data_IF_691618250322
#
_entry.id   IF_691618250322
#
_cell.length_a   1.000
_cell.length_b   1.000
_cell.length_c   1.000
_cell.angle_alpha   90.00
_cell.angle_beta   90.00
_cell.angle_gamma   90.00
#
_symmetry.space_group_name_H-M   'P 1'
#
loop_
_entity.id
_entity.type
_entity.pdbx_description
1 polymer ?
#
# COMPACT_ATOMS: atom_id res chain seq x y z
N UNK A 1 -30.19 -29.39 -39.46
CA UNK A 1 -30.05 -28.03 -39.22
C UNK A 1 -29.49 -27.68 -37.51
N UNK A 2 -29.68 -28.94 -37.31
CA UNK A 2 -29.35 -28.93 -35.47
C UNK A 2 -28.33 -29.35 -35.13
N UNK A 3 -27.59 -30.30 -35.71
CA UNK A 3 -26.32 -30.84 -35.67
C UNK A 3 -25.00 -29.54 -35.53
N UNK A 4 -25.27 -28.71 -36.94
CA UNK A 4 -24.34 -27.70 -37.36
C UNK A 4 -24.39 -26.31 -35.70
N UNK A 5 -25.66 -25.82 -35.58
CA UNK A 5 -26.05 -25.29 -34.42
C UNK A 5 -25.08 -25.81 -33.11
N UNK A 6 -24.92 -27.14 -32.88
CA UNK A 6 -24.40 -27.53 -31.84
C UNK A 6 -23.21 -27.52 -31.86
N UNK A 7 -22.71 -27.76 -32.99
CA UNK A 7 -20.79 -27.81 -33.33
C UNK A 7 -20.68 -25.88 -33.46
N UNK A 8 -21.18 -25.16 -33.32
CA UNK A 8 -20.93 -23.89 -33.54
C UNK A 8 -20.75 -23.37 -32.15
N UNK A 9 -22.01 -23.97 -31.09
CA UNK A 9 -22.05 -23.93 -29.54
C UNK A 9 -20.52 -24.18 -28.90
N UNK A 10 -20.23 -25.07 -29.51
CA UNK A 10 -19.09 -25.93 -29.17
C UNK A 10 -17.62 -25.35 -29.33
N UNK A 11 -17.88 -24.95 -30.74
CA UNK A 11 -16.44 -23.93 -31.03
C UNK A 11 -16.18 -22.70 -30.70
N UNK A 12 -17.36 -21.99 -30.32
CA UNK A 12 -17.62 -20.34 -29.20
C UNK A 12 -17.21 -21.30 -27.76
N UNK A 13 -17.54 -22.17 -27.12
CA UNK A 13 -16.95 -22.07 -25.70
C UNK A 13 -15.70 -22.88 -25.70
N UNK A 14 -14.80 -23.52 -26.61
CA UNK A 14 -14.29 -23.59 -26.57
C UNK A 14 -13.06 -22.90 -26.69
N UNK A 15 -13.10 -21.82 -27.75
CA UNK A 15 -12.88 -20.16 -28.13
C UNK A 15 -12.45 -19.43 -26.73
N UNK A 16 -13.58 -19.56 -26.09
CA UNK A 16 -13.88 -19.05 -25.16
C UNK A 16 -12.96 -18.92 -23.86
N UNK A 17 -12.69 -20.48 -23.86
CA UNK A 17 -11.58 -21.22 -22.19
C UNK A 17 -10.87 -21.06 -23.12
N UNK A 18 -10.03 -21.18 -24.54
CA UNK A 18 -8.77 -20.70 -24.79
C UNK A 18 -8.40 -19.31 -24.22
N UNK A 19 -9.04 -18.90 -24.69
CA UNK A 19 -9.16 -16.95 -24.03
C UNK A 19 -8.74 -15.97 -23.16
N UNK A 20 -9.75 -17.06 -22.20
CA UNK A 20 -9.34 -16.95 -20.92
C UNK A 20 -7.74 -17.79 -20.23
N UNK A 21 -7.28 -18.83 -20.92
CA UNK A 21 -5.99 -19.53 -20.39
C UNK A 21 -4.43 -18.26 -20.85
N UNK A 22 -4.81 -17.34 -21.86
CA UNK A 22 -4.35 -16.39 -22.21
C UNK A 22 -4.05 -15.58 -20.89
N UNK A 23 -4.68 -15.02 -19.69
CA UNK A 23 -4.78 -14.17 -19.04
C UNK A 23 -4.23 -14.86 -17.39
N UNK A 24 -3.56 -15.55 -17.85
CA UNK A 24 -2.98 -16.62 -16.11
C UNK A 24 -1.53 -15.95 -16.40
N UNK A 25 -1.04 -15.25 -17.54
CA UNK A 25 0.77 -15.29 -16.81
C UNK A 25 1.49 -13.65 -16.46
N UNK A 26 0.62 -13.27 -16.06
CA UNK A 26 1.39 -11.73 -15.12
C UNK A 26 1.82 -11.86 -14.36
N UNK A 27 2.20 -12.73 -13.50
CA UNK A 27 3.15 -12.90 -12.52
C UNK A 27 4.85 -12.06 -12.07
N UNK A 28 5.05 -11.14 -11.45
CA UNK A 28 6.58 -10.53 -11.49
C UNK A 28 7.30 -11.61 -11.03
N UNK A 29 8.61 -12.08 -11.94
CA UNK A 29 9.32 -12.74 -11.72
C UNK A 29 10.67 -12.28 -11.31
N UNK A 30 11.04 -12.41 -9.68
CA UNK A 30 11.79 -11.47 -9.02
C UNK A 30 13.51 -12.51 -9.82
N UNK A 31 14.28 -11.10 -10.22
CA UNK A 31 15.38 -12.01 -10.98
C UNK A 31 16.18 -12.73 -9.70
N UNK A 32 16.99 -13.79 -10.23
CA UNK A 32 18.07 -13.90 -9.20
C UNK A 32 18.72 -13.14 -8.75
N UNK A 33 19.75 -13.90 -7.32
CA UNK A 33 20.38 -13.03 -6.68
C UNK A 33 21.80 -12.62 -7.25
N UNK A 34 21.87 -11.34 -7.86
CA UNK A 34 23.01 -11.02 -8.56
C UNK A 34 24.52 -11.35 -7.88
N UNK A 35 25.27 -11.99 -8.62
CA UNK A 35 26.82 -12.50 -8.15
C UNK A 35 27.62 -11.35 -6.99
N UNK A 36 27.29 -9.84 -7.74
CA UNK A 36 27.80 -9.06 -7.16
C UNK A 36 26.80 -8.32 -6.21
N UNK A 37 26.86 -8.13 -5.01
CA UNK A 37 25.63 -7.88 -4.11
C UNK A 37 26.01 -5.80 -4.29
N UNK A 38 24.74 -4.88 -4.45
CA UNK A 38 25.19 -3.97 -4.17
C UNK A 38 24.05 -3.08 -3.71
N UNK A 39 23.76 -1.72 -3.46
CA UNK A 39 22.76 -1.27 -2.26
C UNK A 39 21.80 -0.38 -3.09
N UNK A 40 22.32 -0.74 -5.14
CA UNK A 40 21.12 0.44 -6.14
C UNK A 40 20.78 -0.66 -7.02
N UNK A 41 19.90 -1.24 -7.67
CA UNK A 41 19.03 -2.02 -9.14
C UNK A 41 18.70 -0.98 -9.46
N UNK A 42 19.31 -0.49 -10.68
CA UNK A 42 18.05 0.44 -11.25
C UNK A 42 17.85 -0.50 -13.13
N UNK A 43 17.19 -0.81 -12.77
CA UNK A 43 16.35 -1.78 -13.78
C UNK A 43 15.64 -0.92 -14.77
N UNK A 44 14.61 -0.04 -14.30
CA UNK A 44 14.10 1.12 -14.69
C UNK A 44 15.20 2.14 -15.67
N UNK A 45 15.83 2.06 -14.88
CA UNK A 45 17.30 3.27 -15.90
C UNK A 45 16.26 4.85 -15.33
N UNK A 46 15.93 5.02 -14.41
CA UNK A 46 15.40 6.26 -13.67
C UNK A 46 16.74 6.95 -12.90
N UNK A 47 17.84 6.82 -12.98
CA UNK A 47 19.44 7.10 -12.58
C UNK A 47 20.27 7.13 -13.58
N UNK A 48 21.11 8.54 -13.95
CA UNK A 48 22.03 8.42 -14.89
C UNK A 48 23.25 7.66 -13.82
N UNK A 49 24.09 7.59 -14.63
CA UNK A 49 25.08 6.61 -13.93
C UNK A 49 26.09 7.54 -12.51
N UNK A 50 26.22 8.35 -12.80
CA UNK A 50 26.40 9.58 -11.62
C UNK A 50 26.05 9.54 -10.10
N UNK A 51 24.51 9.45 -10.70
CA UNK A 51 23.29 9.66 -9.22
C UNK A 51 23.19 8.14 -9.13
N UNK A 52 23.16 6.96 -9.65
CA UNK A 52 23.21 5.81 -9.61
C UNK A 52 24.49 5.49 -8.23
N UNK A 53 25.89 5.85 -8.66
CA UNK A 53 27.24 5.74 -8.09
C UNK A 53 26.94 6.28 -6.43
N UNK A 54 26.70 7.94 -6.47
CA UNK A 54 26.41 8.44 -5.11
C UNK A 54 25.29 8.01 -4.58
N UNK A 55 24.23 7.41 -5.18
CA UNK A 55 23.45 6.80 -4.26
C UNK A 55 23.53 5.29 -3.83
N UNK A 56 24.46 4.89 -4.35
CA UNK A 56 25.24 3.39 -3.76
C UNK A 56 26.11 4.02 -3.46
N UNK A 57 27.43 4.54 -3.28
CA UNK A 57 27.87 5.08 -2.06
C UNK A 57 27.25 5.12 -0.70
N UNK A 58 26.53 6.55 -0.79
CA UNK A 58 25.93 6.75 0.28
C UNK A 58 25.43 5.22 1.12
N UNK A 59 24.26 4.33 0.62
CA UNK A 59 23.79 3.42 1.06
C UNK A 59 24.74 2.19 1.84
N UNK A 60 25.73 2.01 1.21
CA UNK A 60 26.90 1.29 1.34
C UNK A 60 27.55 1.70 2.93
N UNK A 61 27.85 3.30 2.63
CA UNK A 61 28.55 3.51 3.51
C UNK A 61 27.01 3.54 5.16
N UNK A 62 26.58 4.08 4.77
CA UNK A 62 25.62 3.37 6.32
C UNK A 62 25.52 2.26 6.57
N UNK A 63 25.28 1.27 5.88
CA UNK A 63 25.33 -0.28 5.52
C UNK A 63 26.71 -0.70 6.52
N UNK A 64 27.85 0.08 6.07
CA UNK A 64 29.62 -0.46 7.12
C UNK A 64 29.20 -0.11 8.13
N UNK A 65 28.82 1.76 8.89
CA UNK A 65 28.41 1.96 9.77
C UNK A 65 27.42 1.44 10.94
N UNK A 66 26.05 0.61 10.00
CA UNK A 66 24.66 0.42 10.93
C UNK A 66 24.53 -0.71 10.92
N UNK A 67 25.43 -1.94 10.21
CA UNK A 67 24.94 -3.31 9.64
C UNK A 67 23.63 -3.67 9.24
N UNK A 68 22.83 -2.14 8.95
CA UNK A 68 21.51 -1.95 8.25
C UNK A 68 21.61 -1.86 6.90
N UNK A 69 21.31 -2.52 6.08
CA UNK A 69 21.14 -2.81 4.33
C UNK A 69 19.91 -2.20 4.28
N UNK A 70 20.42 -1.30 3.40
CA UNK A 70 18.80 -0.16 2.38
C UNK A 70 19.42 -0.42 0.79
N UNK A 71 18.35 -1.10 0.62
CA UNK A 71 18.29 -1.69 -0.98
C UNK A 71 17.24 -0.98 -2.05
N UNK A 72 17.93 -0.04 -2.94
CA UNK A 72 16.66 0.46 -3.65
C UNK A 72 16.57 -0.23 -4.89
N UNK A 73 15.62 -0.32 -5.55
CA UNK A 73 15.65 -1.69 -6.29
C UNK A 73 14.83 -0.59 -7.25
N UNK A 74 14.48 -0.26 -9.11
CA UNK A 74 13.65 0.71 -9.51
C UNK A 74 13.30 -0.59 -10.68
N UNK A 75 12.15 -1.04 -10.96
CA UNK A 75 11.74 -1.86 -12.21
C UNK A 75 10.55 -0.87 -12.99
N UNK A 76 10.88 -1.39 -14.20
CA UNK A 76 9.86 -0.67 -15.50
C UNK A 76 8.53 -1.03 -14.91
N UNK A 77 7.82 -2.39 -14.70
CA UNK A 77 6.00 -2.33 -14.13
C UNK A 77 6.61 -3.63 -13.66
N UNK A 78 4.97 -3.65 -12.47
CA UNK A 78 4.66 -4.16 -11.48
C UNK A 78 4.12 -5.43 -12.31
N UNK A 79 3.78 -5.64 -13.25
CA UNK A 79 3.00 -6.78 -14.26
C UNK A 79 1.41 -7.27 -13.88
N UNK A 80 0.84 -6.16 -12.74
CA UNK A 80 -0.27 -6.40 -12.50
C UNK A 80 0.01 -7.48 -10.87
N UNK A 81 1.10 -7.30 -10.11
CA UNK A 81 1.24 -7.67 -9.06
C UNK A 81 0.85 -6.20 -7.95
N UNK A 82 1.13 -6.37 -6.61
CA UNK A 82 0.92 -5.67 -5.93
C UNK A 82 2.34 -4.90 -5.45
N UNK A 83 2.41 -3.95 -5.45
CA UNK A 83 4.17 -3.60 -4.60
C UNK A 83 4.08 -3.78 -3.27
N UNK A 84 3.32 -4.19 -2.39
CA UNK A 84 3.23 -3.90 -1.00
C UNK A 84 3.54 -5.60 -0.81
N UNK A 85 3.57 -6.25 -1.62
CA UNK A 85 3.43 -7.79 -1.04
C UNK A 85 5.03 -7.89 -2.15
N UNK A 86 5.10 -7.25 -3.04
CA UNK A 86 6.39 -7.68 -4.26
C UNK A 86 7.58 -7.22 -3.52
N UNK A 87 7.63 -5.92 -2.63
CA UNK A 87 9.06 -5.62 -1.72
C UNK A 87 9.31 -6.74 -0.88
N UNK A 88 8.41 -7.12 0.63
CA UNK A 88 9.38 -8.17 0.86
C UNK A 88 9.04 -9.00 0.53
N UNK A 89 9.07 -9.65 -0.59
CA UNK A 89 8.97 -10.95 -1.34
C UNK A 89 9.82 -11.08 -2.16
N UNK A 90 10.53 -9.89 -2.40
CA UNK A 90 11.81 -9.48 -3.41
C UNK A 90 12.79 -9.75 -1.98
N UNK A 91 12.80 -8.86 -1.16
CA UNK A 91 13.65 -9.22 0.36
C UNK A 91 14.02 -10.29 0.81
N UNK A 92 12.50 -10.68 1.27
CA UNK A 92 13.30 -12.33 1.50
C UNK A 92 13.92 -13.58 0.53
N UNK A 93 13.20 -13.01 -1.12
CA UNK A 93 14.44 -13.75 -2.17
C UNK A 93 15.63 -13.78 -2.02
N UNK A 94 16.01 -12.22 -2.05
CA UNK A 94 17.46 -11.81 -1.72
C UNK A 94 18.39 -12.00 -0.18
N UNK A 95 17.70 -12.24 0.44
CA UNK A 95 18.32 -12.57 1.79
C UNK A 95 18.95 -11.16 2.16
N UNK A 96 17.72 -9.85 1.93
CA UNK A 96 18.13 -8.62 2.47
C UNK A 96 17.93 -8.73 3.71
N UNK A 97 19.04 -8.25 5.00
CA UNK A 97 19.26 -7.50 5.89
C UNK A 97 19.84 -8.47 7.02
N UNK A 98 20.58 -9.65 6.20
CA UNK A 98 21.74 -10.29 6.63
C UNK A 98 20.93 -11.63 7.82
N UNK A 99 21.56 -12.33 9.05
CA UNK A 99 20.93 -13.21 9.85
C UNK A 99 19.57 -12.99 10.45
N UNK A 100 18.96 -14.10 10.70
CA UNK A 100 17.88 -13.91 10.69
C UNK A 100 17.77 -13.28 12.36
N UNK A 101 18.43 -12.91 13.15
CA UNK A 101 18.77 -12.15 13.75
C UNK A 101 18.91 -11.16 14.39
N UNK A 102 19.06 -10.11 13.05
CA UNK A 102 19.13 -9.20 12.80
C UNK A 102 18.42 -8.29 12.23
N UNK A 103 17.96 -9.21 11.11
CA UNK A 103 16.68 -8.98 10.19
C UNK A 103 16.50 -7.07 9.86
N UNK A 104 17.83 -6.57 9.91
CA UNK A 104 17.95 -4.90 9.81
C UNK A 104 17.96 -4.70 7.95
N UNK A 105 17.09 -5.22 7.68
CA UNK A 105 16.99 -5.16 5.71
C UNK A 105 15.66 -3.94 5.76
N UNK A 106 16.17 -3.05 4.79
CA UNK A 106 15.14 -2.08 4.26
C UNK A 106 15.07 -2.26 2.58
N UNK A 107 13.98 -2.21 2.43
CA UNK A 107 13.56 -2.52 0.53
C UNK A 107 12.69 -1.34 0.58
N UNK A 108 13.70 -0.27 -0.94
CA UNK A 108 12.63 0.98 -1.37
C UNK A 108 12.48 0.03 -2.82
N UNK A 109 11.15 -0.41 -3.29
CA UNK A 109 10.95 -0.66 -4.78
C UNK A 109 10.22 0.14 -4.97
N UNK A 110 10.38 0.96 -6.13
CA UNK A 110 10.13 1.47 -7.47
C UNK A 110 9.69 0.78 -8.44
N UNK A 111 7.90 1.09 -8.79
CA UNK A 111 7.72 1.12 -10.08
C UNK A 111 7.31 2.30 -11.12
N UNK A 112 8.32 2.42 -12.00
CA UNK A 112 7.96 3.58 -13.28
C UNK A 112 6.72 3.98 -14.05
N UNK A 113 6.32 2.78 -14.43
CA UNK A 113 5.32 2.65 -15.01
C UNK A 113 3.93 3.00 -14.70
N UNK A 114 3.71 2.04 -13.33
CA UNK A 114 2.75 2.42 -12.33
C UNK A 114 2.74 4.00 -11.59
N UNK A 115 3.71 4.22 -11.55
CA UNK A 115 4.10 5.44 -10.51
C UNK A 115 3.92 5.53 -9.05
N UNK A 116 4.24 4.06 -8.66
CA UNK A 116 4.23 3.58 -7.28
C UNK A 116 5.38 3.68 -6.70
N UNK A 117 5.78 3.79 -5.42
CA UNK A 117 6.72 3.54 -4.25
C UNK A 117 6.50 2.67 -3.05
N UNK A 118 7.44 1.62 -3.06
CA UNK A 118 7.14 1.03 -1.29
C UNK A 118 7.90 1.09 -0.59
N UNK A 119 8.13 1.31 0.98
CA UNK A 119 9.58 1.15 1.38
C UNK A 119 8.76 -0.20 2.44
N UNK A 120 9.88 -1.47 2.28
CA UNK A 120 9.37 -2.33 3.45
C UNK A 120 10.62 -2.91 4.12
N UNK A 121 10.10 -2.51 5.37
CA UNK A 121 11.48 -2.62 6.63
C UNK A 121 11.66 -4.31 7.13
N UNK A 122 12.64 -4.97 7.20
CA UNK A 122 12.88 -6.19 7.46
C UNK A 122 12.55 -6.30 9.33
N UNK A 123 11.88 -7.44 10.12
CA UNK A 123 11.60 -7.47 11.46
C UNK A 123 12.65 -6.56 12.50
N UNK A 124 13.96 -6.53 11.67
CA UNK A 124 14.72 -5.69 12.92
C UNK A 124 14.93 -4.42 13.41
N UNK A 125 13.75 -3.33 11.88
CA UNK A 125 14.29 -2.33 11.99
C UNK A 125 12.70 -1.82 11.86
N UNK A 126 11.31 -2.92 11.95
CA UNK A 126 10.22 -2.49 11.59
C UNK A 126 9.63 -1.35 12.68
N UNK A 127 10.01 -1.58 14.62
CA UNK A 127 9.75 -0.69 15.08
C UNK A 127 9.89 0.67 14.91
N UNK A 128 10.80 1.39 14.80
CA UNK A 128 11.29 2.03 14.21
C UNK A 128 10.61 2.64 12.80
N UNK A 129 10.56 1.84 11.97
CA UNK A 129 9.81 2.08 10.18
C UNK A 129 8.92 1.82 10.47
N UNK A 130 8.09 1.75 11.25
CA UNK A 130 5.92 1.77 11.29
C UNK A 130 5.89 2.20 9.88
N UNK A 131 4.74 1.84 9.66
CA UNK A 131 3.72 2.23 8.69
C UNK A 131 3.65 3.60 8.73
N UNK A 132 3.28 3.81 9.72
CA UNK A 132 2.95 5.47 10.07
C UNK A 132 3.82 6.16 9.55
N UNK A 133 5.18 6.28 10.03
CA UNK A 133 6.55 7.00 9.39
C UNK A 133 6.33 6.59 8.00
N UNK A 134 6.54 5.28 7.72
CA UNK A 134 7.25 5.41 6.34
C UNK A 134 6.58 5.87 5.07
N UNK A 135 4.96 5.84 5.73
CA UNK A 135 4.22 6.37 4.76
C UNK A 135 4.37 8.03 5.10
N UNK A 136 4.45 8.76 6.10
CA UNK A 136 4.84 10.07 6.01
C UNK A 136 5.85 10.52 5.32
N UNK A 137 7.23 9.27 5.74
CA UNK A 137 8.37 9.65 4.73
C UNK A 137 8.18 9.82 2.86
N UNK A 138 7.52 8.88 2.42
CA UNK A 138 7.04 8.48 0.87
C UNK A 138 6.16 9.45 0.93
N UNK A 139 5.07 10.42 1.15
CA UNK A 139 4.28 11.56 1.04
C UNK A 139 5.11 12.89 1.03
N UNK A 140 5.51 13.23 1.91
CA UNK A 140 5.97 14.56 2.62
C UNK A 140 7.19 14.50 2.38
N UNK A 141 8.43 13.52 1.41
CA UNK A 141 9.40 13.39 1.29
C UNK A 141 9.96 13.11 -0.05
N UNK A 142 9.41 12.29 -0.71
CA UNK A 142 9.59 11.31 -1.85
C UNK A 142 9.28 11.76 -2.80
N UNK A 143 7.83 11.32 -3.05
CA UNK A 143 6.76 12.06 -3.47
C UNK A 143 6.60 13.11 -4.04
N UNK A 144 6.96 14.54 -3.21
CA UNK A 144 6.75 16.14 -4.15
C UNK A 144 8.42 15.82 -5.35
N UNK A 145 9.43 15.04 -4.67
CA UNK A 145 10.42 15.43 -5.82
C UNK A 145 10.11 14.77 -6.92
N UNK A 146 9.30 13.49 -6.35
CA UNK A 146 9.24 12.68 -7.73
C UNK A 146 7.85 13.48 -9.18
N UNK A 147 6.99 14.14 -8.27
CA UNK A 147 6.20 15.31 -8.95
C UNK A 147 6.88 16.52 -9.56
N UNK A 148 7.94 16.58 -8.99
CA UNK A 148 9.21 17.75 -9.44
C UNK A 148 9.66 17.21 -10.35
N UNK A 149 9.98 15.96 -11.15
CA UNK A 149 10.40 15.02 -12.38
C UNK A 149 11.90 14.65 -12.02
N UNK A 150 12.50 14.55 -10.08
CA UNK A 150 13.65 14.14 -10.00
C UNK A 150 13.51 13.08 -9.23
N UNK A 151 13.74 11.48 -10.02
CA UNK A 151 13.89 10.23 -9.35
C UNK A 151 15.20 10.33 -8.24
N UNK A 152 15.91 10.71 -8.72
CA UNK A 152 17.08 10.64 -7.96
C UNK A 152 17.13 11.63 -6.52
N UNK A 153 16.56 12.71 -6.92
CA UNK A 153 16.33 13.60 -5.31
C UNK A 153 15.30 13.27 -4.33
N UNK A 154 14.31 12.53 -4.76
CA UNK A 154 13.34 11.67 -4.09
C UNK A 154 14.12 10.06 -3.18
N UNK A 155 14.50 9.60 -3.96
CA UNK A 155 15.54 8.62 -3.38
C UNK A 155 16.31 9.23 -2.87
N UNK A 156 17.27 10.19 -3.12
CA UNK A 156 18.06 10.10 -1.83
C UNK A 156 18.32 11.11 -0.57
N UNK A 157 16.92 11.99 -0.85
CA UNK A 157 16.45 12.78 0.64
C UNK A 157 15.22 11.57 1.08
N UNK A 158 14.68 10.49 0.47
CA UNK A 158 14.07 9.48 1.02
C UNK A 158 14.92 8.71 1.76
N UNK A 159 16.30 8.33 1.41
CA UNK A 159 17.12 7.48 2.12
C UNK A 159 17.91 8.18 3.56
N UNK A 160 17.75 9.11 3.36
CA UNK A 160 18.66 10.34 4.02
C UNK A 160 17.34 10.14 5.22
N UNK A 161 16.05 10.41 5.44
CA UNK A 161 15.27 10.38 6.02
C UNK A 161 14.86 9.35 6.92
N UNK A 162 15.04 7.91 6.20
CA UNK A 162 14.93 6.52 6.67
C UNK A 162 16.25 6.72 7.41
N UNK A 163 17.47 7.07 7.49
CA UNK A 163 18.92 7.03 8.32
C UNK A 163 18.29 7.61 9.76
N UNK A 164 17.93 9.09 9.34
CA UNK A 164 17.33 10.00 10.52
C UNK A 164 15.94 8.97 11.58
N UNK A 165 15.17 8.81 11.20
CA UNK A 165 14.54 7.38 11.68
C UNK A 165 15.02 6.18 12.72
N UNK A 166 15.74 5.72 11.62
CA UNK A 166 16.73 4.38 11.72
C UNK A 166 17.64 4.97 13.43
N UNK A 167 17.98 6.22 13.70
CA UNK A 167 19.23 6.81 14.57
C UNK A 167 17.90 7.82 15.41
N UNK A 168 17.42 7.35 15.74
CA UNK A 168 15.61 8.09 16.36
C UNK A 168 16.16 9.71 16.41
N UNK A 169 16.57 10.20 15.40
CA UNK A 169 16.69 11.54 15.05
C UNK A 169 15.26 12.44 14.13
N UNK A 170 14.69 11.26 13.47
CA UNK A 170 13.58 12.02 12.77
C UNK A 170 12.27 12.28 13.66
N UNK A 171 11.89 13.51 13.35
CA UNK A 171 11.15 14.21 13.98
C UNK A 171 9.97 14.90 13.06
N UNK A 172 8.78 13.67 13.09
CA UNK A 172 7.76 13.02 12.03
C UNK A 172 6.96 15.03 12.30
N UNK A 173 6.59 15.43 11.06
CA UNK A 173 5.91 16.52 10.97
C UNK A 173 4.67 15.71 10.67
N UNK A 174 4.04 15.90 12.09
CA UNK A 174 2.05 15.65 11.23
C UNK A 174 1.44 16.74 10.76
N UNK A 175 1.10 16.68 9.32
CA UNK A 175 0.64 17.77 8.31
C UNK A 175 -0.47 17.83 9.34
N UNK A 176 -1.24 18.02 9.66
CA UNK A 176 -2.88 18.50 10.11
C UNK A 176 -3.55 18.59 8.80
N UNK A 177 -4.31 17.73 8.31
CA UNK A 177 -4.84 18.15 7.20
C UNK A 177 -5.94 19.10 7.61
N UNK A 178 -5.43 20.27 6.80
CA UNK A 178 -6.74 21.10 7.05
C UNK A 178 -8.24 20.27 6.26
N UNK A 179 -8.51 20.34 7.71
CA UNK A 179 -10.08 19.48 7.51
C UNK A 179 -10.20 21.01 6.56
N UNK A 180 -10.48 20.05 5.47
CA UNK A 180 -11.81 21.27 4.39
C UNK A 180 -12.40 21.13 5.35
N UNK A 181 -13.00 22.76 5.84
CA UNK A 181 -14.39 23.19 6.64
C UNK A 181 -15.59 22.37 5.21
N UNK A 182 -15.70 21.16 5.68
CA UNK A 182 -17.26 20.71 5.21
C UNK A 182 -17.98 22.03 5.91
N UNK A 183 -18.53 22.30 5.43
CA UNK A 183 -19.47 23.51 5.40
C UNK A 183 -20.65 23.06 6.54
N UNK A 184 -20.98 22.27 7.89
CA UNK A 184 -21.38 21.95 8.47
C UNK A 184 -23.04 23.28 8.36
N UNK A 185 -22.47 23.83 7.73
CA UNK A 185 -23.54 24.99 7.59
C UNK A 185 -24.15 24.23 6.04
N UNK A 186 -23.81 24.02 5.68
CA UNK A 186 -24.20 23.09 4.07
C UNK A 186 -25.22 22.11 4.81
N UNK A 187 -25.11 20.77 5.84
CA UNK A 187 -25.61 20.15 5.96
C UNK A 187 -27.04 20.87 7.06
N UNK A 188 -26.57 21.44 8.23
CA UNK A 188 -27.78 22.37 8.63
C UNK A 188 -28.81 23.02 7.53
N UNK A 189 -28.52 23.21 6.57
CA UNK A 189 -29.67 24.12 5.81
C UNK A 189 -29.91 22.99 4.62
N UNK A 190 -29.50 21.84 4.55
CA UNK A 190 -30.20 20.57 3.78
C UNK A 190 -30.84 20.17 5.04
N UNK A 191 -30.81 19.81 6.05
CA UNK A 191 -31.50 19.15 7.32
C UNK A 191 -32.60 20.37 7.46
N UNK A 192 -32.61 21.53 7.32
CA UNK A 192 -34.01 22.37 7.63
C UNK A 192 -34.55 22.49 6.61
N UNK A 193 -34.33 22.33 5.08
CA UNK A 193 -34.61 22.29 4.25
C UNK A 193 -35.98 20.63 4.19
N UNK A 194 -35.19 19.58 4.56
CA UNK A 194 -35.54 18.24 4.76
C UNK A 194 -37.19 18.30 5.54
N UNK A 195 -36.87 18.39 6.80
CA UNK A 195 -37.61 19.52 7.74
C UNK A 195 -38.98 20.24 7.05
N UNK A 196 -38.47 21.53 6.45
CA UNK A 196 -39.72 22.00 5.93
C UNK A 196 -40.12 21.11 4.71
N UNK A 197 -39.80 20.13 4.13
CA UNK A 197 -40.78 19.42 3.09
C UNK A 197 -41.52 18.26 3.52
N UNK A 198 -41.05 17.68 5.03
CA UNK A 198 -41.78 16.78 5.56
C UNK A 198 -42.49 17.39 6.26
N UNK A 199 -42.59 18.85 6.86
CA UNK A 199 -43.70 19.97 7.45
C UNK A 199 -44.89 20.10 6.68
N UNK A 200 -44.54 20.35 4.94
CA UNK A 200 -45.37 20.82 4.35
C UNK A 200 -46.43 19.53 3.31
N UNK A 201 -45.79 18.25 3.66
CA UNK A 201 -46.46 17.41 3.25
C UNK A 201 -47.61 16.62 4.16
N UNK A 202 -47.49 17.38 5.30
CA UNK A 202 -48.25 16.67 6.39
C UNK A 202 -49.83 17.76 6.32
N UNK A 203 -50.14 18.50 5.31
CA UNK A 203 -51.61 19.04 5.18
C UNK A 203 -52.60 18.78 4.11
N UNK A 204 -52.83 17.16 4.39
CA UNK A 204 -53.51 16.44 3.44
C UNK A 204 -54.56 15.49 4.69
N UNK A 205 -55.28 16.43 5.24
CA UNK A 205 -56.93 15.45 5.84
C UNK A 205 -57.02 14.23 5.88
N UNK A 206 -57.37 13.18 6.94
CA UNK A 206 -57.98 11.99 6.78
C UNK A 206 -57.80 10.77 8.12
N UNK A 207 -57.70 10.55 9.25
CA UNK A 207 -58.49 9.40 9.73
C UNK A 207 -57.73 8.14 9.31
N UNK A 208 -56.91 7.85 10.01
CA UNK A 208 -56.69 6.19 9.64
C UNK A 208 -55.77 5.40 10.62
N UNK A 209 -56.11 5.05 11.65
CA UNK A 209 -55.06 4.60 12.50
C UNK A 209 -53.80 3.60 11.83
N UNK A 210 -52.73 3.96 12.42
CA UNK A 210 -51.91 2.60 11.65
C UNK A 210 -50.44 3.70 11.99
N UNK A 211 -50.01 3.82 12.97
CA UNK A 211 -48.53 4.32 13.76
C UNK A 211 -47.80 3.35 12.51
N UNK A 212 -47.16 4.10 11.53
CA UNK A 212 -45.88 3.49 11.11
C UNK A 212 -44.75 4.46 12.00
N UNK A 213 -43.39 3.75 12.38
CA UNK A 213 -43.34 3.91 12.96
C UNK A 213 -42.11 4.97 12.35
N UNK A 214 -41.47 5.89 13.88
CA UNK A 214 -41.12 7.30 12.75
C UNK A 214 -39.82 6.68 12.52
N UNK A 215 -38.75 7.19 11.57
CA UNK A 215 -37.87 7.31 11.38
C UNK A 215 -37.03 7.58 12.91
N UNK A 216 -37.15 8.51 13.57
CA UNK A 216 -36.65 8.65 14.94
C UNK A 216 -36.97 7.70 16.13
N UNK A 217 -38.06 6.60 15.58
CA UNK A 217 -38.19 5.50 16.27
C UNK A 217 -37.23 4.78 16.00
N UNK A 218 -36.81 4.16 14.72
CA UNK A 218 -36.13 3.29 14.04
C UNK A 218 -34.80 3.18 14.68
N UNK A 219 -34.06 4.75 14.66
CA UNK A 219 -32.79 5.57 15.01
C UNK A 219 -32.48 4.95 16.60
N UNK A 220 -33.70 5.72 17.36
CA UNK A 220 -33.60 5.37 18.59
C UNK A 220 -33.75 3.88 19.25
N UNK A 221 -34.61 2.85 18.64
CA UNK A 221 -34.46 1.34 18.64
C UNK A 221 -32.67 0.46 18.09
N UNK A 222 -32.48 1.41 16.94
CA UNK A 222 -31.17 0.45 16.89
C UNK A 222 -30.15 0.62 17.35
N UNK A 223 -30.22 2.13 18.43
CA UNK A 223 -29.15 2.19 19.35
C UNK A 223 -29.16 1.59 20.73
N UNK A 224 -30.49 0.97 20.75
CA UNK A 224 -30.61 0.45 22.53
C UNK A 224 -30.49 -0.90 22.31
N UNK A 225 -30.25 -2.25 21.15
CA UNK A 225 -29.89 -3.20 20.75
C UNK A 225 -28.41 -3.37 21.35
N UNK A 226 -27.30 -2.21 21.64
CA UNK A 226 -25.82 -2.75 21.40
C UNK A 226 -24.84 -2.10 22.67
N UNK A 227 -25.59 -3.15 23.96
CA UNK A 227 -24.82 -3.13 25.15
C UNK A 227 -24.63 -4.12 25.28
N UNK A 228 -23.11 -4.21 24.93
CA UNK A 228 -22.37 -6.12 25.15
C UNK A 228 -21.33 -6.30 24.61
N UNK A 229 -20.44 -5.90 24.91
CA UNK A 229 -19.13 -6.66 24.95
C UNK A 229 -18.63 -6.65 24.01
N UNK A 230 -17.41 -6.10 23.66
CA UNK A 230 -15.68 -6.54 23.76
C UNK A 230 -15.23 -6.82 22.31
N UNK A 231 -13.91 -6.33 22.01
CA UNK A 231 -13.30 -7.36 21.31
C UNK A 231 -12.82 -6.80 20.15
N UNK A 232 -12.17 -5.79 19.42
CA UNK A 232 -11.05 -5.73 18.59
C UNK A 232 -10.46 -6.63 18.53
N UNK A 233 -10.97 -7.79 18.32
CA UNK A 233 -10.23 -9.30 17.67
C UNK A 233 -9.55 -8.67 16.78
N UNK A 234 -7.89 -8.77 16.80
CA UNK A 234 -7.20 -8.89 15.70
C UNK A 234 -6.91 -10.21 15.33
N UNK A 235 -7.42 -10.33 13.84
CA UNK A 235 -7.61 -11.05 13.39
C UNK A 235 -5.78 -11.03 13.03
N UNK A 236 -5.32 -11.94 13.14
CA UNK A 236 -3.82 -12.60 13.41
C UNK A 236 -3.97 -13.43 11.92
N UNK A 237 -4.14 -13.14 10.53
CA UNK A 237 -3.88 -14.08 9.96
C UNK A 237 -2.49 -14.94 10.32
N UNK A 238 -2.88 -16.20 10.17
CA UNK A 238 -1.86 -16.69 10.20
C UNK A 238 -0.80 -16.56 8.57
N UNK A 239 0.29 -16.35 9.04
CA UNK A 239 1.32 -16.46 7.85
C UNK A 239 1.85 -17.52 7.66
N UNK A 240 1.35 -18.15 6.65
CA UNK A 240 1.87 -19.51 6.31
C UNK A 240 2.95 -19.74 6.05
N UNK A 241 3.95 -20.85 6.89
CA UNK A 241 5.03 -20.82 6.93
C UNK A 241 5.82 -21.67 5.54
N UNK A 242 6.40 -20.56 4.88
CA UNK A 242 7.37 -20.94 4.03
C UNK A 242 8.00 -21.61 3.81
N UNK A 243 8.52 -22.86 4.75
CA UNK A 243 9.79 -23.70 4.80
C UNK A 243 10.40 -23.91 3.74
N UNK A 244 11.84 -22.66 3.04
CA UNK A 244 12.83 -22.58 2.25
C UNK A 244 13.66 -22.21 2.72
N UNK A 245 14.98 -22.72 3.43
CA UNK A 245 15.57 -22.56 3.93
C UNK A 245 17.05 -21.49 2.90
N UNK A 246 16.36 -20.31 3.30
CA UNK A 246 17.58 -19.07 2.54
C UNK A 246 17.85 -18.20 4.20
N UNK A 247 19.06 -18.41 4.53
CA UNK A 247 19.43 -17.24 5.35
C UNK A 247 19.54 -15.98 5.13
N UNK A 248 18.35 -16.00 5.47
CA UNK A 248 17.99 -14.12 5.05
C UNK A 248 16.81 -13.77 5.82
N UNK A 249 16.62 -12.46 6.23
CA UNK A 249 16.05 -11.76 7.30
C UNK A 249 14.60 -11.80 6.51
N UNK A 250 13.70 -11.89 7.67
CA UNK A 250 12.49 -11.58 7.23
C UNK A 250 12.08 -10.80 7.22
N UNK A 251 11.16 -10.11 6.66
CA UNK A 251 10.03 -9.31 6.10
C UNK A 251 8.44 -9.00 6.44
N UNK A 252 8.31 -8.39 7.69
CA UNK A 252 6.82 -8.80 8.00
C UNK A 252 5.59 -8.54 7.18
N UNK A 253 5.96 -7.80 5.78
CA UNK A 253 4.69 -7.14 5.08
C UNK A 253 4.00 -5.70 5.52
N UNK A 254 4.83 -5.30 6.73
CA UNK A 254 5.11 -3.64 7.04
C UNK A 254 5.55 -3.14 6.27
N UNK A 255 5.65 -1.94 6.68
CA UNK A 255 5.60 -0.58 5.80
C UNK A 255 4.75 0.57 5.12
N UNK A 256 4.92 0.74 3.89
CA UNK A 256 4.02 2.01 3.00
C UNK A 256 4.41 2.25 2.27
N UNK A 257 3.77 2.85 1.24
CA UNK A 257 3.79 3.43 -0.10
C UNK A 257 3.20 4.25 -0.77
N UNK A 258 3.05 4.73 -1.45
CA UNK A 258 2.42 5.54 -2.41
C UNK A 258 2.63 6.05 -3.87
N UNK A 259 1.69 6.63 -4.30
CA UNK A 259 1.79 7.36 -6.11
C UNK A 259 1.82 8.49 -5.95
N UNK A 260 2.68 8.57 -7.41
CA UNK A 260 2.20 10.20 -7.78
C UNK A 260 2.45 11.05 -9.03
#
# INVERSE_FOLDING_TARGET
MNLLKKNTSFLFQLFTCLFFVQLSFAQFTIPEIPKFQTSVYDYASVLNANEKAQLEEKLIKYSDSTTTQIVVITIESLKGEDIGILAPKWGHAWGIGGTKQNDNGVIVLLAKAERKIWISPGYGVEDRLTAGITGELVRNIIIPEFKAGSYYNGLDKGTDAIFDVLKGKYKGKRQEKEGGDFPIVIFIILFVIILIIISKSNKGNGSGIGRTPSLLDVIILSNMGRSGGGGFGGGSSGGGDFGGGFGGGGFSGGGAGGDW
#
